data_IF_678969335425
#
_entry.id   IF_678969335425
#
_cell.length_a   1.000
_cell.length_b   1.000
_cell.length_c   1.000
_cell.angle_alpha   90.00
_cell.angle_beta   90.00
_cell.angle_gamma   90.00
#
_symmetry.space_group_name_H-M   'P 1'
#
loop_
_entity.id
_entity.type
_entity.pdbx_description
1 polymer ?
#
# COMPACT_ATOMS: atom_id res chain seq x y z
N UNK A 1 -7.13 -6.19 2.23
CA UNK A 1 -7.79 -5.91 1.43
C UNK A 1 -8.11 -7.83 0.74
N UNK A 2 -9.02 -8.08 -0.04
CA UNK A 2 -8.55 -10.00 -0.21
C UNK A 2 -8.06 -9.89 -1.42
N UNK A 3 -7.77 -10.87 -2.18
CA UNK A 3 -7.38 -11.53 -3.41
C UNK A 3 -8.81 -11.31 -4.32
N UNK A 4 -8.70 -10.87 -5.46
CA UNK A 4 -9.91 -10.90 -6.36
C UNK A 4 -9.50 -11.36 -7.66
N UNK A 5 -10.88 -11.82 -8.49
CA UNK A 5 -10.66 -12.11 -9.76
C UNK A 5 -9.72 -11.43 -11.02
N UNK A 6 -9.90 -10.17 -10.51
CA UNK A 6 -8.73 -9.21 -11.55
C UNK A 6 -7.41 -9.94 -11.21
N UNK A 7 -6.86 -10.70 -10.27
CA UNK A 7 -5.71 -10.74 -10.02
C UNK A 7 -5.32 -12.21 -10.33
N UNK A 8 -6.39 -13.25 -10.71
CA UNK A 8 -6.49 -14.49 -10.79
C UNK A 8 -5.77 -13.92 -12.71
N UNK A 9 -5.74 -13.08 -13.06
CA UNK A 9 -5.76 -12.92 -14.41
C UNK A 9 -4.31 -12.43 -14.87
N UNK A 10 -3.41 -11.96 -13.61
CA UNK A 10 -2.07 -11.17 -13.20
C UNK A 10 -1.16 -12.47 -12.83
N UNK A 11 -1.92 -13.98 -12.74
CA UNK A 11 -0.92 -14.75 -12.15
C UNK A 11 0.24 -15.25 -13.37
N UNK A 12 1.56 -15.59 -12.61
CA UNK A 12 2.32 -16.12 -13.32
C UNK A 12 2.03 -17.37 -14.63
N UNK A 13 1.16 -18.00 -13.77
CA UNK A 13 0.63 -19.52 -14.44
C UNK A 13 -0.54 -18.56 -15.41
N UNK A 14 -0.97 -17.91 -15.12
CA UNK A 14 -2.28 -16.93 -16.21
C UNK A 14 -2.19 -16.79 -17.88
N UNK A 15 -1.12 -17.06 -18.67
CA UNK A 15 -0.76 -17.03 -19.76
C UNK A 15 -2.16 -17.86 -20.71
N UNK A 16 -2.48 -18.50 -19.96
CA UNK A 16 -3.70 -19.88 -20.78
C UNK A 16 -5.05 -19.09 -20.48
N UNK A 17 -5.07 -18.10 -19.34
CA UNK A 17 -6.03 -17.97 -18.84
C UNK A 17 -7.29 -16.64 -20.03
N UNK A 18 -8.40 -17.08 -20.37
CA UNK A 18 -8.80 -16.02 -20.92
C UNK A 18 -10.61 -15.68 -20.31
N UNK A 19 -10.73 -14.16 -20.40
CA UNK A 19 -11.85 -13.98 -19.61
C UNK A 19 -13.27 -13.83 -20.53
N UNK A 20 -13.96 -14.81 -20.65
CA UNK A 20 -14.62 -14.46 -21.42
C UNK A 20 -16.18 -13.91 -21.41
N UNK A 21 -16.33 -13.28 -20.02
CA UNK A 21 -17.71 -12.87 -19.77
C UNK A 21 -16.98 -12.49 -18.64
N UNK A 22 -18.11 -11.63 -18.03
CA UNK A 22 -18.44 -11.08 -17.00
C UNK A 22 -17.41 -10.05 -16.57
N UNK A 23 -16.88 -9.29 -17.23
CA UNK A 23 -15.94 -8.07 -17.21
C UNK A 23 -16.13 -7.43 -16.01
N UNK A 24 -17.13 -6.77 -15.52
CA UNK A 24 -17.53 -5.95 -13.84
C UNK A 24 -17.42 -6.82 -13.04
N UNK A 25 -17.57 -8.01 -12.74
CA UNK A 25 -16.94 -8.44 -12.17
C UNK A 25 -15.62 -9.01 -11.31
N UNK A 26 -14.63 -8.22 -11.76
CA UNK A 26 -13.20 -8.78 -11.81
C UNK A 26 -13.09 -8.44 -10.31
N UNK A 27 -13.26 -7.21 -9.69
CA UNK A 27 -12.91 -6.84 -8.27
C UNK A 27 -13.81 -7.63 -7.19
N UNK A 28 -14.75 -9.08 -7.52
CA UNK A 28 -15.21 -9.90 -6.83
C UNK A 28 -14.19 -10.07 -5.70
N UNK A 29 -14.06 -10.63 -4.26
CA UNK A 29 -12.87 -11.40 -3.59
C UNK A 29 -13.18 -12.40 -3.71
N UNK A 30 -11.90 -13.52 -3.60
CA UNK A 30 -11.77 -15.36 -3.62
C UNK A 30 -10.79 -15.37 -2.58
N UNK A 31 -11.46 -16.75 -1.68
CA UNK A 31 -11.41 -16.97 -0.38
C UNK A 31 -11.29 -18.09 -0.89
N UNK A 32 -12.11 -18.54 -1.37
CA UNK A 32 -11.91 -20.75 -1.76
C UNK A 32 -11.74 -21.27 -2.90
N UNK A 33 -11.54 -22.30 -3.19
CA UNK A 33 -11.64 -22.25 -4.46
C UNK A 33 -12.36 -23.81 -4.19
N UNK A 34 -13.50 -24.46 -5.24
CA UNK A 34 -14.27 -25.43 -5.35
C UNK A 34 -14.13 -26.32 -6.41
N UNK A 35 -14.07 -27.71 -6.88
CA UNK A 35 -14.12 -28.04 -8.07
C UNK A 35 -15.49 -28.90 -7.90
N UNK A 36 -15.67 -28.75 -9.04
CA UNK A 36 -17.60 -28.90 -9.52
C UNK A 36 -17.24 -30.41 -10.27
N UNK A 37 -16.32 -30.55 -10.74
CA UNK A 37 -16.31 -31.77 -11.63
C UNK A 37 -16.67 -33.31 -10.50
N UNK A 38 -16.64 -33.18 -9.25
CA UNK A 38 -16.49 -33.92 -8.61
C UNK A 38 -17.95 -34.25 -7.70
N UNK A 39 -18.45 -33.13 -8.06
CA UNK A 39 -20.03 -33.25 -7.29
C UNK A 39 -21.24 -33.98 -8.21
N UNK A 40 -21.42 -33.34 -9.61
CA UNK A 40 -22.07 -34.36 -10.20
C UNK A 40 -21.93 -35.87 -10.74
N UNK A 41 -21.02 -36.22 -9.99
CA UNK A 41 -21.04 -38.14 -10.23
C UNK A 41 -21.93 -38.78 -9.94
N UNK A 42 -23.01 -38.05 -8.50
CA UNK A 42 -23.95 -38.87 -7.81
C UNK A 42 -24.97 -39.09 -8.02
N UNK A 43 -25.87 -39.50 -9.05
CA UNK A 43 -27.09 -39.55 -9.02
C UNK A 43 -28.20 -38.38 -8.79
N UNK A 44 -27.99 -37.16 -9.50
CA UNK A 44 -29.58 -36.10 -10.06
C UNK A 44 -29.39 -35.94 -11.40
N UNK A 45 -30.49 -36.21 -11.90
CA UNK A 45 -30.34 -35.89 -13.42
C UNK A 45 -31.80 -34.74 -13.51
N UNK A 46 -31.05 -33.68 -12.64
CA UNK A 46 -32.73 -32.90 -12.51
C UNK A 46 -32.27 -31.32 -12.62
N UNK A 47 -31.11 -31.06 -12.76
CA UNK A 47 -30.45 -29.94 -12.81
C UNK A 47 -30.52 -28.89 -11.60
N UNK A 48 -31.02 -29.02 -10.97
CA UNK A 48 -31.01 -28.40 -9.86
C UNK A 48 -30.81 -28.86 -8.72
N UNK A 49 -30.00 -28.72 -7.89
CA UNK A 49 -28.97 -28.77 -6.86
C UNK A 49 -29.03 -28.35 -5.56
N UNK A 50 -29.13 -28.17 -4.38
CA UNK A 50 -29.17 -27.67 -3.10
C UNK A 50 -28.69 -26.17 -3.22
N UNK A 51 -29.38 -25.38 -2.46
CA UNK A 51 -28.81 -24.31 -2.17
C UNK A 51 -27.71 -24.24 -1.20
N UNK A 52 -26.48 -23.77 -1.86
CA UNK A 52 -25.01 -23.99 -0.44
C UNK A 52 -24.49 -24.74 -0.91
N UNK A 53 -24.13 -25.58 -2.18
CA UNK A 53 -23.02 -26.23 -2.29
C UNK A 53 -22.20 -26.17 -2.40
N UNK A 54 -21.50 -24.86 -2.70
CA UNK A 54 -20.06 -24.34 -2.94
C UNK A 54 -19.95 -23.27 -1.88
N UNK A 55 -19.03 -22.85 -1.29
CA UNK A 55 -18.46 -21.48 -0.76
C UNK A 55 -19.08 -20.59 -1.09
N UNK A 56 -19.27 -19.52 -0.75
CA UNK A 56 -19.46 -18.25 -0.89
C UNK A 56 -17.93 -17.97 -1.09
N UNK A 57 -18.03 -16.81 -1.95
CA UNK A 57 -16.86 -16.10 -2.69
C UNK A 57 -15.93 -17.35 -3.09
N UNK A 58 -15.93 -18.16 -3.69
CA UNK A 58 -14.91 -19.45 -4.37
C UNK A 58 -14.97 -18.64 -5.23
N UNK A 59 -13.72 -19.49 -5.98
CA UNK A 59 -13.78 -19.71 -7.39
C UNK A 59 -14.16 -21.62 -7.92
N UNK A 60 -14.99 -21.44 -8.67
CA UNK A 60 -15.61 -22.91 -9.01
C UNK A 60 -14.35 -23.12 -10.66
N UNK A 61 -13.72 -24.58 -10.32
CA UNK A 61 -12.65 -24.91 -11.21
C UNK A 61 -13.19 -26.62 -11.82
N UNK A 62 -14.10 -26.70 -13.45
CA UNK A 62 -14.19 -27.25 -13.57
C UNK A 62 -13.95 -27.31 -15.55
N UNK A 63 -14.28 -28.73 -15.82
CA UNK A 63 -13.82 -28.91 -17.50
C UNK A 63 -15.31 -28.99 -18.07
N UNK A 64 -16.08 -29.10 -17.43
CA UNK A 64 -17.69 -29.16 -17.74
C UNK A 64 -18.15 -30.27 -18.23
N UNK A 65 -17.33 -31.49 -18.26
CA UNK A 65 -17.69 -32.93 -18.15
C UNK A 65 -18.97 -33.21 -18.67
N UNK A 66 -19.95 -33.11 -17.09
CA UNK A 66 -21.11 -33.47 -17.01
C UNK A 66 -21.82 -32.83 -18.05
N UNK A 67 -21.51 -31.81 -18.72
CA UNK A 67 -22.31 -31.13 -19.45
C UNK A 67 -22.14 -31.04 -21.05
N UNK A 68 -21.17 -31.96 -21.23
CA UNK A 68 -19.75 -32.23 -22.50
C UNK A 68 -21.34 -32.94 -23.78
N UNK A 69 -22.16 -33.48 -23.71
CA UNK A 69 -23.43 -33.78 -24.49
C UNK A 69 -24.82 -32.43 -24.63
N UNK A 70 -24.85 -32.18 -23.37
CA UNK A 70 -26.03 -31.48 -23.19
C UNK A 70 -24.92 -29.97 -22.61
N UNK A 71 -24.98 -29.25 -23.57
CA UNK A 71 -24.41 -27.69 -23.31
C UNK A 71 -25.69 -26.57 -22.51
N UNK A 72 -27.43 -27.13 -23.75
CA UNK A 72 -28.06 -26.60 -22.40
C UNK A 72 -28.03 -26.42 -20.65
N UNK A 73 -27.16 -27.26 -20.47
CA UNK A 73 -27.20 -27.13 -18.79
C UNK A 73 -25.97 -26.02 -17.96
N UNK A 74 -25.53 -25.80 -19.18
CA UNK A 74 -24.58 -24.43 -18.65
C UNK A 74 -25.16 -23.55 -18.04
N UNK A 75 -25.93 -23.29 -18.45
CA UNK A 75 -26.96 -22.02 -18.07
C UNK A 75 -27.69 -22.07 -16.87
N UNK A 76 -28.05 -23.54 -16.67
CA UNK A 76 -29.07 -23.72 -14.69
C UNK A 76 -27.86 -23.59 -14.16
N UNK A 77 -26.20 -24.54 -14.12
CA UNK A 77 -25.48 -24.62 -13.35
C UNK A 77 -25.24 -23.03 -13.37
N UNK A 78 -24.55 -22.16 -13.75
CA UNK A 78 -24.08 -20.70 -13.89
C UNK A 78 -24.65 -20.04 -12.82
N UNK A 79 -26.64 -20.24 -13.46
CA UNK A 79 -27.35 -19.46 -12.15
C UNK A 79 -27.15 -19.91 -10.97
N UNK A 80 -27.20 -21.63 -10.30
CA UNK A 80 -26.67 -22.11 -8.90
C UNK A 80 -25.69 -21.35 -8.70
N UNK A 81 -24.55 -21.93 -9.12
CA UNK A 81 -23.07 -21.00 -8.92
C UNK A 81 -23.50 -19.37 -8.88
N UNK A 82 -23.99 -18.57 -9.18
CA UNK A 82 -24.36 -17.59 -9.15
C UNK A 82 -25.22 -16.77 -7.58
N UNK A 83 -25.98 -18.38 -7.17
CA UNK A 83 -27.30 -18.51 -6.24
C UNK A 83 -26.30 -18.92 -4.65
N UNK A 84 -25.38 -19.34 -4.89
CA UNK A 84 -24.56 -20.02 -3.53
C UNK A 84 -23.40 -18.84 -3.58
N UNK A 85 -23.46 -17.86 -3.99
CA UNK A 85 -22.42 -17.04 -4.43
C UNK A 85 -21.02 -16.55 -4.36
N UNK A 86 -20.43 -17.47 -5.57
CA UNK A 86 -19.24 -17.99 -6.51
C UNK A 86 -18.71 -16.24 -6.84
N UNK A 87 -17.60 -16.61 -6.94
CA UNK A 87 -16.83 -15.22 -6.82
C UNK A 87 -16.62 -15.38 -8.70
N UNK A 88 -16.26 -16.64 -9.58
CA UNK A 88 -15.86 -16.57 -10.66
C UNK A 88 -15.86 -18.32 -11.27
N UNK A 89 -16.06 -18.25 -12.09
CA UNK A 89 -15.85 -19.95 -12.86
C UNK A 89 -14.66 -19.82 -13.53
N UNK A 90 -14.04 -20.61 -13.43
CA UNK A 90 -12.88 -21.22 -14.50
C UNK A 90 -12.70 -22.53 -14.98
N UNK A 91 -12.86 -22.57 -16.13
CA UNK A 91 -13.40 -23.54 -17.06
C UNK A 91 -12.35 -24.03 -17.97
N UNK A 92 -11.54 -25.69 -18.04
CA UNK A 92 -10.74 -25.77 -18.56
C UNK A 92 -11.28 -26.34 -19.66
N UNK A 93 -10.20 -25.73 -20.96
CA UNK A 93 -11.17 -26.16 -22.38
C UNK A 93 -11.11 -27.93 -22.57
N UNK A 94 -11.65 -28.67 -22.40
CA UNK A 94 -11.15 -29.72 -22.27
C UNK A 94 -12.40 -30.43 -23.66
N UNK A 95 -13.75 -29.94 -23.16
CA UNK A 95 -15.05 -30.22 -23.65
C UNK A 95 -15.08 -29.03 -24.85
N UNK A 96 -15.42 -27.72 -24.19
CA UNK A 96 -16.19 -26.55 -25.42
C UNK A 96 -14.66 -25.71 -25.02
N UNK A 97 -14.84 -25.44 -26.20
CA UNK A 97 -13.56 -24.27 -26.80
C UNK A 97 -14.65 -22.63 -26.76
N UNK A 98 -15.76 -23.02 -27.02
CA UNK A 98 -16.69 -21.78 -26.73
C UNK A 98 -17.90 -21.69 -25.78
N UNK A 99 -18.25 -21.15 -25.17
CA UNK A 99 -19.45 -20.88 -24.26
C UNK A 99 -20.76 -20.96 -25.13
N UNK A 100 -21.85 -21.14 -25.15
CA UNK A 100 -23.13 -20.52 -25.78
C UNK A 100 -23.60 -19.06 -25.38
N UNK A 101 -23.75 -18.36 -26.40
CA UNK A 101 -24.16 -17.08 -26.28
C UNK A 101 -24.82 -16.56 -25.31
N UNK A 102 -26.03 -17.29 -24.64
CA UNK A 102 -27.09 -17.34 -23.75
C UNK A 102 -26.39 -17.58 -22.52
N UNK A 103 -25.06 -17.93 -22.01
CA UNK A 103 -24.47 -18.09 -20.64
C UNK A 103 -23.61 -16.66 -20.92
N UNK A 104 -22.71 -16.37 -21.94
CA UNK A 104 -22.05 -15.55 -21.67
C UNK A 104 -23.33 -13.67 -21.43
N UNK A 105 -24.17 -14.01 -22.08
CA UNK A 105 -25.12 -12.50 -21.84
C UNK A 105 -25.61 -12.72 -20.39
N UNK A 106 -26.47 -13.71 -20.07
CA UNK A 106 -26.50 -14.28 -18.68
C UNK A 106 -25.35 -13.81 -17.88
N UNK A 107 -23.83 -14.02 -17.94
CA UNK A 107 -22.96 -13.61 -17.10
C UNK A 107 -22.60 -12.79 -16.73
N UNK A 108 -22.65 -11.72 -18.13
CA UNK A 108 -22.08 -10.51 -18.34
C UNK A 108 -23.61 -9.78 -17.37
N UNK A 109 -24.44 -9.62 -17.83
CA UNK A 109 -25.90 -9.06 -16.83
C UNK A 109 -25.77 -8.90 -15.09
N UNK A 110 -25.47 -9.93 -14.91
CA UNK A 110 -24.99 -10.40 -13.44
C UNK A 110 -23.35 -9.66 -12.96
N UNK A 111 -23.00 -9.50 -13.90
CA UNK A 111 -21.16 -9.41 -13.39
C UNK A 111 -20.34 -10.50 -12.58
N UNK A 112 -20.57 -11.71 -13.18
CA UNK A 112 -19.92 -12.98 -12.93
C UNK A 112 -19.17 -13.56 -14.08
N UNK A 113 -17.75 -13.33 -13.27
CA UNK A 113 -16.52 -13.59 -14.46
C UNK A 113 -16.68 -14.93 -14.94
N UNK A 114 -16.51 -15.48 -16.17
CA UNK A 114 -16.03 -16.57 -16.63
C UNK A 114 -14.19 -16.60 -17.09
N UNK A 115 -13.93 -17.27 -16.95
CA UNK A 115 -12.53 -17.42 -17.51
C UNK A 115 -11.97 -19.10 -18.22
N UNK A 116 -12.02 -18.91 -19.37
CA UNK A 116 -11.51 -20.05 -20.33
C UNK A 116 -10.00 -20.30 -20.02
N UNK A 117 -9.99 -21.42 -19.70
CA UNK A 117 -7.96 -22.21 -19.43
C UNK A 117 -7.71 -23.00 -20.24
N UNK A 118 -7.21 -22.84 -21.31
CA UNK A 118 -6.43 -23.54 -22.07
C UNK A 118 -6.04 -25.18 -21.72
N UNK A 119 -6.51 -26.86 -22.34
CA UNK A 119 -6.07 -27.96 -21.33
C UNK A 119 -5.11 -28.34 -22.32
N UNK A 120 -4.69 -27.97 -23.06
CA UNK A 120 -3.30 -28.04 -24.15
C UNK A 120 -2.20 -27.82 -22.89
N UNK A 121 -2.06 -26.40 -22.23
CA UNK A 121 -0.67 -25.75 -21.18
C UNK A 121 -1.01 -26.51 -19.66
N UNK A 122 -2.22 -26.54 -19.29
CA UNK A 122 -2.64 -26.35 -18.01
C UNK A 122 -4.11 -27.44 -17.50
N UNK A 123 -3.50 -28.50 -16.39
CA UNK A 123 -4.17 -29.00 -15.95
C UNK A 123 -4.97 -28.76 -14.49
N UNK A 124 -6.12 -28.98 -14.25
CA UNK A 124 -7.13 -28.81 -13.24
C UNK A 124 -6.41 -28.44 -11.68
N UNK A 125 -5.75 -29.73 -11.38
CA UNK A 125 -4.87 -29.78 -10.44
C UNK A 125 -3.76 -28.43 -10.17
N UNK A 126 -3.10 -28.04 -11.32
CA UNK A 126 -2.59 -26.78 -11.61
C UNK A 126 -3.08 -25.62 -10.72
N UNK A 127 -4.50 -25.48 -11.67
CA UNK A 127 -5.27 -24.35 -11.26
C UNK A 127 -5.39 -24.39 -9.87
N UNK A 128 -6.07 -25.10 -9.66
CA UNK A 128 -6.59 -25.15 -8.28
C UNK A 128 -5.32 -25.37 -7.31
N UNK A 129 -4.26 -25.53 -6.98
CA UNK A 129 -3.13 -25.42 -6.30
C UNK A 129 -2.55 -23.83 -6.29
N UNK A 130 -2.22 -23.81 -7.64
CA UNK A 130 -2.05 -22.30 -8.25
C UNK A 130 -2.92 -21.25 -7.11
N UNK A 131 -3.98 -21.47 -7.24
CA UNK A 131 -5.19 -20.35 -7.18
C UNK A 131 -5.17 -20.58 -5.08
N UNK A 132 -5.24 -21.63 -4.72
CA UNK A 132 -5.12 -22.27 -3.20
C UNK A 132 -3.66 -21.38 -3.02
N UNK A 133 -2.76 -21.70 -3.28
CA UNK A 133 -1.36 -21.00 -2.86
C UNK A 133 -1.60 -19.18 -2.85
N UNK A 134 -2.20 -18.92 -3.98
CA UNK A 134 -2.30 -17.66 -4.37
C UNK A 134 -3.22 -16.53 -3.05
N UNK A 135 -4.63 -17.49 -2.75
CA UNK A 135 -5.26 -16.81 -1.75
C UNK A 135 -4.55 -16.95 -0.23
N UNK A 136 -4.00 -18.41 0.14
CA UNK A 136 -3.14 -18.37 1.04
C UNK A 136 -2.20 -17.47 1.24
N UNK A 137 -1.20 -16.84 0.16
CA UNK A 137 -0.73 -15.76 0.12
C UNK A 137 -0.75 -14.81 0.53
N UNK A 138 -1.78 -14.25 -0.13
CA UNK A 138 -2.46 -12.78 -0.09
C UNK A 138 -3.27 -13.09 1.42
N UNK A 139 -3.64 -13.58 2.63
CA UNK A 139 -4.09 -13.45 3.10
C UNK A 139 -2.84 -13.65 4.90
N UNK A 140 -1.86 -14.00 4.60
CA UNK A 140 -0.58 -14.20 5.35
C UNK A 140 0.29 -12.99 5.41
N UNK A 141 0.18 -12.03 3.89
CA UNK A 141 0.17 -10.98 3.63
C UNK A 141 -0.31 -10.30 4.63
N UNK A 142 -1.82 -10.20 4.48
CA UNK A 142 -2.39 -9.53 5.23
C UNK A 142 -2.67 -8.91 6.62
N UNK A 143 -2.67 -10.06 7.35
CA UNK A 143 -1.74 -10.71 8.77
C UNK A 143 -1.03 -9.74 9.09
N UNK A 144 0.68 -9.89 8.40
CA UNK A 144 1.20 -9.59 8.62
C UNK A 144 0.89 -7.88 8.82
N UNK A 145 0.62 -7.14 7.45
CA UNK A 145 0.29 -6.13 7.81
C UNK A 145 -0.62 -5.69 9.05
N UNK A 146 -1.50 -6.23 9.39
CA UNK A 146 -2.83 -5.99 10.30
C UNK A 146 -1.77 -5.60 11.64
N UNK A 147 -0.77 -6.50 11.88
CA UNK A 147 0.12 -6.56 13.04
C UNK A 147 1.30 -5.42 13.15
N UNK A 148 1.46 -5.06 11.88
CA UNK A 148 2.43 -3.98 12.04
C UNK A 148 1.99 -2.15 12.10
N UNK A 149 0.49 -2.86 11.58
CA UNK A 149 -0.47 -1.32 11.95
C UNK A 149 -0.76 -1.69 13.03
N UNK A 150 -1.04 -2.64 13.83
CA UNK A 150 -1.48 -2.38 15.32
C UNK A 150 -0.05 -2.37 16.49
N UNK A 151 1.08 -2.81 15.57
CA UNK A 151 2.27 -2.93 16.83
C UNK A 151 2.24 -0.48 16.34
N UNK A 152 1.87 -0.05 15.41
CA UNK A 152 2.06 1.46 15.01
C UNK A 152 0.85 2.14 16.15
N UNK A 153 -0.16 1.52 16.19
CA UNK A 153 -1.34 1.98 17.37
C UNK A 153 -0.37 2.97 18.39
N UNK A 154 -0.96 3.98 18.88
CA UNK A 154 -0.46 4.69 20.07
C UNK A 154 -0.82 3.92 21.50
N UNK A 155 -2.10 2.66 21.64
CA UNK A 155 -2.69 2.41 22.87
C UNK A 155 -1.77 0.89 23.17
N UNK A 156 -1.38 1.02 22.41
CA UNK A 156 -0.46 -0.37 22.56
C UNK A 156 0.64 -0.64 23.76
N UNK A 157 0.64 -1.14 24.30
CA UNK A 157 2.13 -1.32 25.26
C UNK A 157 3.29 -1.82 24.68
N UNK A 158 4.23 -1.23 25.21
CA UNK A 158 5.73 -1.74 24.56
C UNK A 158 6.02 -3.14 24.73
N UNK A 159 5.47 -3.96 25.68
CA UNK A 159 5.79 -5.89 25.91
C UNK A 159 4.56 -5.86 24.57
N UNK A 160 3.78 -5.48 24.94
CA UNK A 160 2.38 -6.28 23.59
C UNK A 160 3.72 -5.38 22.24
N UNK A 161 3.92 -4.47 21.44
CA UNK A 161 4.42 -4.29 20.47
C UNK A 161 5.54 -5.02 20.36
N UNK A 162 6.41 -5.76 21.34
CA UNK A 162 7.22 -6.63 21.21
C UNK A 162 7.16 -7.91 20.99
N UNK A 163 5.99 -8.64 21.52
CA UNK A 163 5.44 -9.81 21.87
C UNK A 163 4.91 -10.25 20.26
N UNK A 164 3.76 -8.73 19.46
CA UNK A 164 3.55 -9.15 18.03
C UNK A 164 5.01 -8.76 17.15
N UNK A 165 5.71 -8.24 17.17
CA UNK A 165 6.69 -7.99 16.34
C UNK A 165 7.57 -9.11 16.65
N UNK A 166 7.59 -10.27 17.37
CA UNK A 166 8.50 -11.54 17.32
C UNK A 166 7.37 -12.80 16.89
N UNK A 167 6.21 -12.14 16.77
CA UNK A 167 5.69 -13.10 15.95
C UNK A 167 5.78 -12.71 14.32
N UNK A 168 6.24 -11.74 13.70
CA UNK A 168 6.51 -11.71 12.40
C UNK A 168 7.79 -11.45 12.02
N UNK A 169 9.10 -11.34 12.86
CA UNK A 169 9.76 -11.18 12.95
C UNK A 169 10.85 -12.57 13.68
N UNK A 170 10.82 -13.39 12.99
CA UNK A 170 11.37 -14.43 13.77
C UNK A 170 13.15 -14.20 14.30
N UNK A 171 13.25 -14.45 15.60
CA UNK A 171 14.81 -14.05 15.95
C UNK A 171 14.65 -12.80 16.66
N UNK A 172 13.74 -11.88 16.53
CA UNK A 172 14.04 -10.67 16.36
C UNK A 172 14.70 -10.43 17.85
N UNK A 173 16.30 -9.60 17.58
CA UNK A 173 16.82 -9.04 18.62
C UNK A 173 17.35 -7.95 18.15
N UNK A 174 18.16 -6.81 19.40
CA UNK A 174 19.01 -5.65 19.66
C UNK A 174 20.39 -5.98 19.37
N UNK A 175 20.98 -5.30 18.51
CA UNK A 175 20.33 -4.13 17.94
C UNK A 175 19.96 -4.54 16.33
N UNK A 176 18.65 -3.53 16.06
CA UNK A 176 17.89 -3.86 14.79
C UNK A 176 17.80 -2.14 14.32
N UNK A 177 17.57 -2.34 12.78
CA UNK A 177 17.08 -1.09 11.72
C UNK A 177 15.98 -1.39 11.11
N UNK A 178 15.08 -0.57 10.66
CA UNK A 178 13.85 -0.59 9.55
C UNK A 178 14.75 0.13 8.08
N UNK A 179 14.42 -0.45 7.03
CA UNK A 179 14.49 0.15 6.01
C UNK A 179 12.88 0.31 5.20
N UNK A 180 12.18 0.95 4.96
CA UNK A 180 11.11 1.34 4.30
C UNK A 180 11.40 1.56 2.42
N UNK A 181 11.31 0.41 1.58
CA UNK A 181 11.15 0.69 -0.11
C UNK A 181 9.99 0.81 -0.60
N UNK A 182 9.54 1.87 -1.07
CA UNK A 182 8.54 2.32 -2.20
C UNK A 182 9.49 1.86 -3.85
N UNK A 183 9.01 1.44 -4.55
CA UNK A 183 8.90 1.22 -5.74
C UNK A 183 8.97 2.65 -6.45
N UNK A 184 9.69 2.84 -7.09
CA UNK A 184 9.60 3.68 -8.20
C UNK A 184 8.43 3.96 -9.69
N UNK A 185 8.29 2.62 -9.80
CA UNK A 185 7.17 2.27 -10.99
C UNK A 185 6.02 1.70 -10.28
N UNK A 186 4.89 1.97 -11.35
CA UNK A 186 3.81 1.35 -11.16
C UNK A 186 3.47 -0.07 -10.81
N UNK A 187 3.78 -0.93 -9.80
CA UNK A 187 3.58 -2.38 -9.95
C UNK A 187 2.00 -2.50 -9.66
N UNK A 188 1.34 -3.55 -10.36
CA UNK A 188 -0.10 -4.06 -10.13
C UNK A 188 0.48 -4.61 -9.00
N UNK A 189 -0.90 -4.51 -8.17
CA UNK A 189 -0.88 -5.18 -6.64
C UNK A 189 -0.05 -6.61 -6.21
N UNK A 190 -0.87 -7.32 -7.28
CA UNK A 190 -0.64 -8.83 -7.61
C UNK A 190 0.88 -9.10 -7.63
N UNK A 191 1.17 -8.52 -8.81
CA UNK A 191 2.76 -8.35 -8.89
C UNK A 191 3.92 -7.99 -8.27
N UNK A 192 3.40 -7.25 -7.42
CA UNK A 192 3.95 -6.90 -5.96
C UNK A 192 3.92 -7.50 -5.07
N UNK A 193 3.07 -8.27 -4.81
CA UNK A 193 2.87 -9.39 -3.61
C UNK A 193 3.44 -10.57 -4.04
N UNK A 194 3.50 -10.78 -5.31
CA UNK A 194 3.91 -12.23 -5.76
C UNK A 194 5.64 -12.37 -5.44
N UNK A 195 6.47 -10.74 -5.86
CA UNK A 195 7.59 -10.74 -6.22
C UNK A 195 7.96 -10.33 -4.56
N UNK A 196 7.30 -9.93 -3.33
CA UNK A 196 7.64 -10.01 -2.21
C UNK A 196 7.65 -11.29 -1.65
N UNK A 197 6.54 -12.46 -2.14
CA UNK A 197 6.63 -13.52 -1.47
C UNK A 197 7.71 -14.44 -1.94
N UNK A 198 8.22 -14.25 -3.60
CA UNK A 198 10.11 -14.42 -3.55
C UNK A 198 10.73 -14.48 -2.89
N UNK A 199 10.35 -13.43 -2.57
CA UNK A 199 11.66 -12.60 -1.48
C UNK A 199 12.29 -13.21 -0.46
N UNK A 200 10.83 -13.30 0.44
CA UNK A 200 10.68 -14.00 1.58
C UNK A 200 10.86 -15.14 2.03
N UNK A 201 10.58 -16.29 0.84
CA UNK A 201 11.27 -17.55 0.91
C UNK A 201 12.70 -17.53 0.60
N UNK A 202 13.71 -16.73 0.06
CA UNK A 202 14.96 -16.78 0.01
C UNK A 202 16.19 -16.88 1.36
N UNK A 203 15.05 -16.90 2.38
CA UNK A 203 15.79 -16.63 3.90
C UNK A 203 16.83 -16.24 4.16
N UNK A 204 17.25 -14.69 4.93
CA UNK A 204 18.53 -14.22 4.36
C UNK A 204 18.80 -13.99 6.09
N UNK A 205 19.93 -14.55 6.78
CA UNK A 205 20.23 -14.43 7.72
C UNK A 205 20.29 -12.70 8.52
N UNK A 206 19.57 -12.47 9.26
CA UNK A 206 19.21 -11.24 10.19
C UNK A 206 19.04 -9.91 9.41
N UNK A 207 18.06 -10.45 8.41
CA UNK A 207 16.87 -9.91 7.54
C UNK A 207 15.81 -10.44 7.70
N UNK A 208 14.55 -9.68 8.09
CA UNK A 208 13.14 -9.88 7.51
C UNK A 208 12.53 -9.32 6.68
N UNK A 209 11.94 -9.26 5.68
CA UNK A 209 11.24 -8.53 4.70
C UNK A 209 9.90 -8.80 4.76
N UNK A 210 9.15 -7.83 5.13
CA UNK A 210 7.59 -7.46 5.52
C UNK A 210 6.74 -6.90 4.46
N UNK A 211 5.48 -7.27 3.73
CA UNK A 211 4.81 -6.33 3.19
C UNK A 211 3.97 -5.50 3.98
N UNK A 212 4.11 -4.23 3.66
CA UNK A 212 3.22 -3.00 4.23
C UNK A 212 2.91 -1.75 3.31
N UNK A 213 1.95 -1.65 3.66
CA UNK A 213 0.83 -0.75 2.43
C UNK A 213 1.35 -0.78 1.24
N UNK A 214 1.94 -0.12 0.37
CA UNK A 214 2.62 0.34 -0.71
C UNK A 214 3.67 -0.33 -1.22
N UNK A 215 4.64 -0.67 0.20
CA UNK A 215 6.17 -1.12 0.13
C UNK A 215 6.31 -2.20 0.76
N UNK A 216 7.96 -2.29 0.70
CA UNK A 216 8.30 -3.43 1.48
C UNK A 216 9.13 -3.25 2.87
N UNK A 217 9.01 -3.38 4.01
CA UNK A 217 9.20 -2.96 5.14
C UNK A 217 10.56 -3.98 5.80
N UNK A 218 11.77 -3.55 5.71
CA UNK A 218 12.57 -4.75 5.97
C UNK A 218 13.48 -4.21 7.14
N UNK A 219 13.43 -5.07 8.51
CA UNK A 219 14.21 -4.89 9.36
C UNK A 219 15.65 -6.10 9.15
N UNK A 220 16.78 -5.30 9.56
CA UNK A 220 18.14 -5.76 9.64
C UNK A 220 18.17 -6.02 11.10
N UNK A 221 19.24 -6.84 11.97
CA UNK A 221 18.83 -6.81 13.25
C UNK A 221 21.02 -7.50 12.94
N UNK A 222 21.35 -6.82 13.82
CA UNK A 222 23.17 -6.76 14.22
C UNK A 222 23.93 -6.89 12.37
N UNK A 223 23.41 -6.46 11.49
CA UNK A 223 24.07 -5.73 10.25
C UNK A 223 24.42 -4.58 10.06
N UNK A 224 25.42 -4.27 9.27
CA UNK A 224 25.68 -2.66 9.40
C UNK A 224 25.05 -2.41 7.55
N UNK A 225 24.94 -1.81 7.41
CA UNK A 225 24.40 -0.43 6.36
C UNK A 225 24.64 -1.38 4.90
N UNK A 226 26.52 -1.73 4.80
CA UNK A 226 26.90 -1.69 3.66
C UNK A 226 26.41 -3.36 3.07
N UNK A 227 26.91 -4.65 4.50
CA UNK A 227 26.37 -6.15 4.39
C UNK A 227 24.41 -6.07 3.94
N UNK A 228 23.94 -4.92 4.39
CA UNK A 228 22.66 -4.93 4.13
C UNK A 228 22.39 -4.55 2.61
N UNK A 229 22.85 -3.59 2.22
CA UNK A 229 22.65 -3.53 0.82
C UNK A 229 23.06 -4.70 0.18
N UNK A 230 24.46 -5.21 0.49
CA UNK A 230 24.91 -6.42 -0.46
C UNK A 230 23.66 -7.36 -0.47
N UNK A 231 23.34 -8.01 0.78
CA UNK A 231 21.87 -9.02 0.66
C UNK A 231 20.98 -8.52 0.05
N UNK A 232 20.27 -7.30 0.02
CA UNK A 232 19.05 -6.61 -1.04
C UNK A 232 19.28 -7.38 -2.14
N UNK A 233 20.84 -6.95 -2.78
CA UNK A 233 21.24 -6.73 -4.17
C UNK A 233 21.21 -8.67 -4.25
N UNK A 234 21.94 -9.19 -3.48
CA UNK A 234 21.99 -10.58 -3.75
C UNK A 234 20.15 -10.90 -3.72
N UNK A 235 19.28 -10.37 -3.49
CA UNK A 235 17.80 -10.86 -3.03
C UNK A 235 17.24 -10.60 -4.76
N UNK A 236 17.81 -9.81 -5.56
CA UNK A 236 17.21 -9.00 -6.24
C UNK A 236 16.85 -7.60 -6.63
N UNK A 237 16.61 -7.33 -5.42
CA UNK A 237 16.22 -5.87 -5.33
C UNK A 237 17.34 -4.64 -5.94
N UNK A 238 17.34 -3.85 -6.89
CA UNK A 238 18.16 -2.77 -7.13
C UNK A 238 17.53 -1.46 -6.42
N UNK A 239 18.36 -1.09 -5.64
CA UNK A 239 18.28 0.17 -5.16
C UNK A 239 17.60 1.09 -6.14
N UNK A 240 18.11 1.52 -6.91
CA UNK A 240 17.90 2.36 -8.04
C UNK A 240 16.37 2.40 -8.70
N UNK A 241 15.70 1.43 -8.21
CA UNK A 241 14.23 1.40 -8.62
C UNK A 241 13.00 1.97 -7.61
N UNK A 242 13.82 1.53 -6.11
CA UNK A 242 13.29 2.42 -5.12
C UNK A 242 13.12 3.33 -4.42
N UNK A 243 12.25 4.16 -3.62
CA UNK A 243 12.61 5.26 -3.00
C UNK A 243 12.73 5.06 -1.58
N UNK A 244 14.29 4.90 -0.65
CA UNK A 244 14.10 4.27 0.53
C UNK A 244 14.15 5.18 1.64
N UNK A 245 13.73 4.87 3.16
CA UNK A 245 13.83 5.46 4.31
C UNK A 245 14.56 4.44 4.91
N UNK A 246 15.08 4.83 5.87
CA UNK A 246 16.16 4.37 6.67
C UNK A 246 15.84 4.75 8.40
N UNK A 247 15.61 4.02 9.02
CA UNK A 247 15.52 4.25 10.63
C UNK A 247 16.77 4.39 11.42
N UNK A 248 16.95 5.10 12.18
CA UNK A 248 18.45 5.52 13.21
C UNK A 248 19.01 3.86 13.54
N UNK A 249 17.86 3.03 14.29
CA UNK A 249 18.04 2.01 14.90
C UNK A 249 18.20 1.97 16.15
N UNK A 250 17.78 0.64 16.56
CA UNK A 250 18.13 0.78 18.37
C UNK A 250 18.43 -0.58 18.68
N UNK A 251 19.23 -0.29 20.21
CA UNK A 251 19.61 -1.23 20.68
C UNK A 251 18.64 -1.46 21.90
N UNK A 252 17.30 -0.97 22.02
CA UNK A 252 16.07 -1.67 22.82
C UNK A 252 15.07 -1.63 21.97
N UNK A 253 14.84 -3.39 22.01
CA UNK A 253 13.39 -3.68 21.90
C UNK A 253 12.06 -3.55 21.81
N UNK A 254 11.90 -2.57 22.75
CA UNK A 254 10.51 -1.67 22.71
C UNK A 254 10.36 -0.37 22.14
N UNK A 255 11.84 -0.20 21.38
CA UNK A 255 11.57 1.12 20.28
C UNK A 255 10.85 0.39 18.82
N UNK A 256 10.50 -0.52 18.46
CA UNK A 256 10.26 -0.88 17.31
C UNK A 256 8.95 -0.23 16.77
N UNK A 257 8.07 0.29 17.25
CA UNK A 257 7.17 0.99 16.62
C UNK A 257 7.70 1.96 15.70
N UNK A 258 8.81 3.17 17.09
CA UNK A 258 9.53 4.25 16.55
C UNK A 258 10.37 3.57 15.52
N UNK A 259 11.27 3.04 15.73
CA UNK A 259 12.24 2.58 13.93
C UNK A 259 11.08 2.40 13.13
N UNK A 260 9.70 1.74 12.57
CA UNK A 260 9.23 1.64 11.86
C UNK A 260 8.38 2.81 11.51
N UNK A 261 8.14 3.92 12.14
CA UNK A 261 7.95 5.37 11.99
C UNK A 261 8.79 6.31 11.27
N UNK A 262 10.43 5.29 11.61
CA UNK A 262 11.34 6.31 11.16
C UNK A 262 11.96 6.32 10.08
N UNK A 263 11.37 4.87 9.60
CA UNK A 263 12.06 4.65 8.20
C UNK A 263 10.53 5.11 7.38
N UNK A 264 9.02 4.79 7.83
CA UNK A 264 8.28 5.15 6.70
C UNK A 264 8.50 6.93 6.87
N UNK A 265 9.06 7.41 7.81
CA UNK A 265 8.98 9.18 7.51
C UNK A 265 9.55 9.57 6.82
N UNK A 266 11.47 8.93 6.83
CA UNK A 266 12.34 8.73 5.93
C UNK A 266 12.06 8.39 4.55
N UNK A 267 11.10 7.68 4.24
CA UNK A 267 10.91 7.55 3.04
C UNK A 267 10.01 8.36 2.44
N UNK A 268 8.91 8.50 2.81
CA UNK A 268 8.38 9.87 2.91
C UNK A 268 8.73 11.16 2.22
N UNK A 269 9.32 11.57 3.43
CA UNK A 269 10.88 12.75 3.08
C UNK A 269 11.31 12.60 1.60
N UNK A 270 12.02 11.40 1.37
CA UNK A 270 13.07 10.96 0.14
C UNK A 270 11.79 11.59 -0.81
N UNK A 271 10.81 10.23 -0.68
CA UNK A 271 9.66 10.82 -2.52
C UNK A 271 9.79 12.03 -2.53
N UNK A 272 9.26 13.27 -2.01
CA UNK A 272 8.72 14.52 -1.35
C UNK A 272 9.49 15.33 -2.38
N UNK A 273 10.83 15.22 -1.53
CA UNK A 273 12.15 15.73 -1.98
C UNK A 273 13.23 14.93 -3.18
N UNK A 274 12.47 14.46 -3.97
CA UNK A 274 13.13 13.65 -4.83
C UNK A 274 14.37 12.98 -4.58
N UNK A 275 14.27 12.69 -3.47
CA UNK A 275 15.69 11.62 -2.88
C UNK A 275 15.51 10.39 -3.31
N UNK A 276 16.56 9.84 -3.47
CA UNK A 276 16.53 8.27 -3.92
C UNK A 276 16.72 7.61 -2.17
N UNK A 277 17.38 8.22 -1.77
CA UNK A 277 17.54 7.54 0.22
C UNK A 277 17.41 8.30 0.86
N UNK A 278 17.06 8.56 2.51
CA UNK A 278 17.04 8.96 3.28
C UNK A 278 17.02 8.67 4.57
N UNK A 279 18.22 8.93 5.66
CA UNK A 279 18.08 8.67 6.78
C UNK A 279 17.01 9.68 7.81
N UNK A 280 16.85 8.60 8.78
CA UNK A 280 15.60 9.70 9.40
C UNK A 280 16.07 10.72 10.39
N UNK A 281 17.42 10.58 10.71
CA UNK A 281 19.11 11.35 11.53
C UNK A 281 19.14 12.74 10.30
N UNK A 282 18.63 12.48 8.81
CA UNK A 282 19.51 13.39 8.10
C UNK A 282 18.68 14.55 7.49
N UNK A 283 16.77 14.10 8.50
CA UNK A 283 15.31 14.99 8.03
C UNK A 283 15.73 16.13 8.44
N UNK A 284 16.49 16.80 9.44
CA UNK A 284 16.27 18.37 10.21
C UNK A 284 15.19 18.24 10.88
N UNK A 285 14.53 19.39 11.54
CA UNK A 285 13.70 19.45 12.08
C UNK A 285 12.41 18.56 11.75
N UNK A 286 12.15 18.02 10.86
CA UNK A 286 11.25 17.56 9.80
C UNK A 286 11.06 15.46 11.34
N UNK A 287 12.34 15.20 11.26
CA UNK A 287 12.28 14.53 12.81
C UNK A 287 11.26 14.90 14.02
N UNK A 288 10.76 16.27 13.54
CA UNK A 288 9.88 16.52 14.47
C UNK A 288 8.67 16.66 14.11
N UNK A 289 8.64 17.40 13.40
CA UNK A 289 7.29 18.15 12.15
C UNK A 289 6.22 16.51 11.64
N UNK A 290 7.44 15.52 11.18
CA UNK A 290 6.19 14.48 10.79
C UNK A 290 5.42 13.69 11.79
N UNK A 291 6.50 13.11 12.67
CA UNK A 291 5.61 12.51 13.96
C UNK A 291 4.30 13.09 14.69
N UNK A 292 4.82 14.56 14.80
CA UNK A 292 3.81 15.27 15.72
C UNK A 292 2.70 16.15 15.04
N UNK A 293 2.33 15.68 13.65
CA UNK A 293 1.59 16.60 12.81
C UNK A 293 -0.10 16.79 13.44
N UNK A 294 -0.52 15.42 13.81
CA UNK A 294 -1.44 15.22 14.98
C UNK A 294 -1.45 16.11 16.02
N UNK A 295 -0.86 15.92 16.46
CA UNK A 295 -0.59 16.68 17.85
C UNK A 295 -1.30 18.19 17.78
N UNK A 296 -2.58 18.09 19.04
CA UNK A 296 -3.26 18.91 18.82
C UNK A 296 -2.61 20.33 19.53
N UNK A 297 -1.52 20.71 20.20
CA UNK A 297 -0.97 21.48 20.59
C UNK A 297 -0.20 22.48 19.12
N UNK A 298 0.86 21.55 18.55
CA UNK A 298 1.35 21.96 17.13
C UNK A 298 0.75 22.37 16.28
N UNK A 299 -0.95 21.16 16.22
CA UNK A 299 -1.61 22.09 14.66
C UNK A 299 -2.25 23.42 15.06
N UNK A 300 -2.87 23.43 16.50
CA UNK A 300 -3.60 24.91 16.90
C UNK A 300 -2.65 25.76 16.66
N UNK A 301 -1.32 25.64 17.20
CA UNK A 301 -0.51 26.93 17.31
C UNK A 301 0.31 27.36 15.84
N UNK A 302 0.46 26.46 15.11
CA UNK A 302 0.32 26.97 13.44
C UNK A 302 -0.66 27.09 12.83
N UNK A 303 -1.71 26.30 13.21
CA UNK A 303 -3.12 27.13 12.03
C UNK A 303 -3.17 28.36 12.61
N UNK A 304 -3.07 28.99 14.08
CA UNK A 304 -3.56 29.59 14.12
C UNK A 304 -2.60 31.43 14.40
N UNK A 305 -1.31 30.85 13.97
CA UNK A 305 -0.46 31.85 13.03
C UNK A 305 -0.73 31.97 11.31
N UNK A 306 -0.47 30.94 11.05
CA UNK A 306 -1.17 31.04 9.34
C UNK A 306 -2.75 31.68 9.08
N UNK A 307 -3.53 31.06 10.02
CA UNK A 307 -5.08 32.02 10.14
C UNK A 307 -4.57 33.57 9.94
N UNK A 308 -4.20 33.96 10.87
CA UNK A 308 -4.46 35.52 11.37
C UNK A 308 -3.14 36.09 10.37
N UNK A 309 -2.31 35.81 10.14
CA UNK A 309 -1.36 36.00 8.74
C UNK A 309 -2.40 36.04 7.26
N UNK A 310 -3.03 35.12 7.14
CA UNK A 310 -4.58 35.13 6.21
C UNK A 310 -5.10 35.88 6.09
N UNK A 311 -5.68 36.21 7.53
CA UNK A 311 -7.25 37.23 7.83
C UNK A 311 -6.36 39.22 7.71
N UNK A 312 -5.09 39.06 7.67
CA UNK A 312 -4.43 40.22 7.81
C UNK A 312 -4.06 40.77 6.17
N UNK A 313 -4.02 39.82 5.05
CA UNK A 313 -3.77 39.40 3.85
C UNK A 313 -4.39 40.17 2.38
N UNK A 314 -6.04 40.79 3.54
CA UNK A 314 -6.35 41.49 2.11
C UNK A 314 -6.07 42.62 1.37
N UNK A 315 -5.43 43.23 1.63
CA UNK A 315 -4.80 44.14 0.98
C UNK A 315 -3.09 44.11 0.73
N UNK A 316 -2.06 43.17 0.96
CA UNK A 316 -0.69 43.26 1.29
C UNK A 316 -0.05 42.28 1.29
N UNK A 317 -0.32 41.48 0.33
CA UNK A 317 0.28 39.98 0.57
C UNK A 317 1.58 39.56 1.52
N UNK A 318 1.32 39.75 2.63
CA UNK A 318 1.72 39.46 3.57
C UNK A 318 1.62 38.25 3.85
N UNK A 319 0.92 36.88 3.47
CA UNK A 319 0.62 36.10 3.97
C UNK A 319 1.91 34.84 3.08
N UNK A 320 1.86 35.82 1.35
CA UNK A 320 2.39 34.94 0.84
C UNK A 320 4.09 35.44 0.31
N UNK A 321 4.18 36.76 0.69
CA UNK A 321 5.32 37.15 1.09
C UNK A 321 6.33 36.62 2.47
N UNK A 322 5.30 36.02 3.43
CA UNK A 322 5.91 35.60 4.73
C UNK A 322 6.55 33.69 4.18
N UNK A 323 5.24 33.48 3.93
CA UNK A 323 5.95 32.04 3.06
C UNK A 323 7.19 32.08 2.08
N UNK A 324 7.04 33.19 0.68
CA UNK A 324 8.46 33.21 -0.17
C UNK A 324 9.96 33.12 0.80
N UNK A 325 9.30 34.51 2.10
CA UNK A 325 10.92 34.66 2.79
C UNK A 325 10.89 33.60 3.82
N UNK A 326 9.98 33.14 4.48
CA UNK A 326 10.93 31.32 5.01
C UNK A 326 11.12 30.46 4.20
N UNK A 327 10.90 30.83 2.99
CA UNK A 327 11.53 29.72 1.57
C UNK A 327 12.94 30.06 1.53
N UNK A 328 13.40 31.26 1.51
CA UNK A 328 14.22 32.05 0.97
C UNK A 328 15.24 31.71 2.41
N UNK A 329 15.14 31.01 3.62
CA UNK A 329 15.38 31.22 4.63
C UNK A 329 15.95 32.45 5.08
N UNK A 330 14.51 33.19 5.53
CA UNK A 330 14.80 34.57 5.69
C UNK A 330 15.10 35.62 5.60
N UNK A 331 15.63 35.79 4.24
CA UNK A 331 16.42 36.65 3.52
C UNK A 331 15.64 37.56 2.83
N UNK A 332 15.94 38.64 3.08
CA UNK A 332 14.77 39.99 2.71
C UNK A 332 15.56 39.84 1.24
N UNK A 333 16.54 40.38 0.66
CA UNK A 333 16.89 40.47 -0.50
C UNK A 333 16.69 39.79 -1.68
N UNK A 334 17.04 38.16 -1.36
CA UNK A 334 16.49 36.87 -1.72
C UNK A 334 14.61 36.85 -2.12
N UNK A 335 14.26 36.81 -1.29
CA UNK A 335 12.92 37.05 -0.70
C UNK A 335 12.06 38.37 -1.63
N UNK A 336 12.99 39.43 -2.13
CA UNK A 336 12.37 40.88 -3.32
C UNK A 336 12.92 39.76 -4.68
N UNK A 337 13.91 39.46 -4.92
CA UNK A 337 14.80 39.20 -6.06
C UNK A 337 13.51 38.10 -6.63
N UNK A 338 12.96 37.26 -5.98
CA UNK A 338 11.83 35.82 -6.48
C UNK A 338 10.49 36.33 -6.36
N UNK A 339 10.03 37.24 -5.85
CA UNK A 339 8.93 37.78 -5.71
C UNK A 339 8.93 39.20 -6.88
N UNK A 340 10.23 39.61 -7.14
CA UNK A 340 10.12 40.43 -8.37
C UNK A 340 9.44 41.90 -7.58
N UNK A 341 9.88 42.16 -6.62
CA UNK A 341 8.96 43.47 -5.79
C UNK A 341 10.66 43.85 -5.21
N UNK A 342 10.62 45.59 -4.93
CA UNK A 342 11.68 46.23 -4.27
C UNK A 342 11.92 45.40 -2.69
N UNK A 343 13.11 45.45 -2.16
CA UNK A 343 13.00 44.83 -1.16
C UNK A 343 12.93 45.79 0.33
N UNK A 344 12.44 46.71 -0.07
CA UNK A 344 11.55 47.79 1.17
C UNK A 344 10.15 47.10 1.18
N UNK A 345 9.14 46.71 -0.06
CA UNK A 345 8.23 46.29 0.04
C UNK A 345 8.39 44.81 0.98
N UNK A 346 9.13 44.38 0.49
CA UNK A 346 9.46 43.12 1.35
C UNK A 346 9.68 43.39 2.77
N UNK A 347 10.80 44.41 3.39
CA UNK A 347 10.98 44.56 4.80
C UNK A 347 9.69 45.24 5.13
N UNK A 348 8.37 46.08 4.82
CA UNK A 348 7.36 46.50 4.81
C UNK A 348 6.09 45.51 5.53
N UNK A 349 6.24 44.68 4.58
CA UNK A 349 5.33 43.46 4.96
C UNK A 349 5.57 42.33 5.45
N UNK A 350 6.86 41.88 5.56
CA UNK A 350 7.44 41.52 6.80
C UNK A 350 6.81 42.35 8.57
N UNK A 351 7.45 43.46 8.43
CA UNK A 351 7.48 44.40 9.72
C UNK A 351 5.78 44.51 10.07
N UNK A 352 4.67 44.38 8.89
CA UNK A 352 3.73 44.19 9.40
C UNK A 352 3.07 42.95 9.69
N UNK A 353 3.41 41.72 9.30
CA UNK A 353 3.20 40.41 9.81
C UNK A 353 3.78 40.34 11.42
N UNK A 354 4.98 40.83 11.42
CA UNK A 354 5.13 40.94 12.64
C UNK A 354 4.59 41.67 13.71
N UNK A 355 3.41 42.91 13.65
CA UNK A 355 2.47 43.65 14.34
C UNK A 355 1.34 42.56 14.10
N UNK A 356 1.19 41.98 13.77
CA UNK A 356 0.25 40.84 12.80
C UNK A 356 0.01 39.72 13.95
N UNK A 357 1.18 39.33 14.10
CA UNK A 357 1.28 38.09 15.23
C UNK A 357 1.94 38.89 16.73
N UNK A 358 1.88 40.03 16.86
CA UNK A 358 2.24 40.64 18.48
C UNK A 358 3.78 40.42 18.62
N UNK A 359 4.72 40.23 17.06
CA UNK A 359 6.04 39.91 17.49
C UNK A 359 7.01 41.07 17.37
N UNK A 360 6.55 42.37 17.49
CA UNK A 360 7.53 43.51 17.02
C UNK A 360 8.45 43.75 18.17
N UNK A 361 9.98 43.99 17.42
CA UNK A 361 11.20 44.16 17.80
C UNK A 361 11.88 42.63 18.05
N UNK A 362 11.18 41.34 17.94
CA UNK A 362 11.16 39.75 17.59
C UNK A 362 11.39 39.24 17.24
N UNK A 363 12.58 39.81 16.19
CA UNK A 363 12.74 38.84 15.21
C UNK A 363 13.30 37.53 15.26
N UNK A 364 13.66 37.29 15.90
CA UNK A 364 14.48 36.07 16.49
C UNK A 364 13.14 34.51 16.43
N UNK A 365 12.08 35.86 16.90
CA UNK A 365 10.60 34.80 17.92
C UNK A 365 9.79 34.68 16.54
N UNK A 366 9.61 35.96 15.96
CA UNK A 366 9.03 35.71 14.89
C UNK A 366 9.48 34.80 13.54
N UNK A 367 10.84 34.88 13.47
CA UNK A 367 10.99 33.74 12.53
C UNK A 367 11.11 32.75 12.78
N UNK A 368 11.17 32.27 14.06
CA UNK A 368 11.04 30.82 14.97
C UNK A 368 9.18 30.33 14.27
N UNK A 369 8.51 31.57 14.70
CA UNK A 369 7.33 31.03 14.92
C UNK A 369 6.05 31.17 13.26
N UNK A 370 7.11 31.96 12.14
CA UNK A 370 6.69 31.54 11.00
C UNK A 370 7.14 30.70 9.91
N UNK A 371 8.45 30.07 10.31
CA UNK A 371 9.27 29.41 9.81
C UNK A 371 8.43 27.78 10.30
N UNK A 372 8.57 27.39 11.50
CA UNK A 372 7.71 26.50 12.11
C UNK A 372 6.36 26.11 11.43
N UNK A 373 5.50 27.51 12.04
CA UNK A 373 4.24 27.28 11.00
C UNK A 373 4.18 27.45 9.24
N UNK A 374 4.63 27.90 8.47
CA UNK A 374 4.44 27.37 7.01
C UNK A 374 5.49 25.93 7.04
N UNK A 375 6.44 25.60 7.50
CA UNK A 375 6.81 23.93 6.74
C UNK A 375 5.82 23.27 7.25
N UNK A 376 5.24 23.25 8.99
CA UNK A 376 4.42 22.48 9.07
C UNK A 376 3.06 22.44 8.22
N UNK A 377 2.55 23.99 7.49
CA UNK A 377 1.72 23.27 6.60
C UNK A 377 2.02 23.02 5.71
N UNK A 378 3.32 23.26 4.85
CA UNK A 378 3.82 22.53 3.87
C UNK A 378 4.49 21.25 3.82
N UNK A 379 4.14 20.53 5.08
CA UNK A 379 4.27 19.35 5.98
C UNK A 379 2.97 18.46 5.74
N UNK A 380 1.89 19.40 5.92
CA UNK A 380 0.52 19.11 5.94
C UNK A 380 -0.24 18.67 4.59
N UNK A 381 0.25 19.68 3.47
CA UNK A 381 0.02 19.50 2.25
C UNK A 381 0.72 18.88 1.31
N UNK A 382 1.83 18.13 1.79
CA UNK A 382 3.20 17.34 0.76
C UNK A 382 3.05 16.32 1.39
N UNK A 383 3.08 15.74 2.45
CA UNK A 383 3.52 14.65 3.03
C UNK A 383 2.66 13.37 3.55
N UNK A 384 1.27 14.18 3.87
CA UNK A 384 -0.07 13.46 4.51
C UNK A 384 -1.09 13.19 3.84
N UNK A 385 -1.32 13.51 2.71
CA UNK A 385 -2.26 12.93 1.51
C UNK A 385 -2.48 11.96 1.54
N UNK A 386 -1.99 10.66 2.05
CA UNK A 386 -1.17 9.09 1.33
C UNK A 386 -0.83 8.71 2.68
N UNK A 387 -1.86 8.48 3.95
CA UNK A 387 -1.65 7.75 5.13
C UNK A 387 -3.10 6.52 4.89
#
# INVERSE_FOLDING_TARGET
MGFTVGEILELPFADSYTLVAGKGGLGRVVENVNLLDYEYDSKIPTGEEPDGLFDRKSVVVTSMLFAKDRADLILSVTRQLFADGVSAIVIIQAYFKSLPDEVIEFADSINLPIILVSSEKTYAENVVIGLTRAIESSDNINKIEEKISFILQHKVSSATRLMTAQEIIPLFRAPYGFYYLVSKHQINTYGFQHQLQLLRNKKTDGMEILPYQYGILICTMGIDEQTTIDKLFKLGICMDEYVIGISTGSFETDKVANEIREALYAQRFAAKNKMEVCRFSEMGIWQMILPNRDNVWMKNYCEGIIRKLKEADAETEIFETASCYVDNNCDTKRTAEEMSVHVNTVRYRIKKAQETLGLEDKDMEFQQAIWFAFNYKKGMENYFDTF
#
